data_IF_890351611474
#
_entry.id   IF_890351611474
#
_cell.length_a   1.000
_cell.length_b   1.000
_cell.length_c   1.000
_cell.angle_alpha   90.00
_cell.angle_beta   90.00
_cell.angle_gamma   90.00
#
_symmetry.space_group_name_H-M   'P 1'
#
loop_
_entity.id
_entity.type
_entity.pdbx_description
1 polymer ?
#
# COMPACT_ATOMS: atom_id res chain seq x y z
N UNK A 1 -59.62 -6.87 29.82
CA UNK A 1 -58.82 -7.71 28.63
C UNK A 1 -59.43 -6.72 27.51
N UNK A 2 -58.46 -5.72 27.24
CA UNK A 2 -58.69 -4.96 25.92
C UNK A 2 -57.79 -6.17 25.18
N UNK A 3 -58.63 -6.84 23.62
CA UNK A 3 -58.52 -7.71 23.28
C UNK A 3 -57.39 -7.23 21.97
N UNK A 4 -56.38 -7.20 21.07
CA UNK A 4 -55.47 -7.54 20.18
C UNK A 4 -56.39 -6.20 19.38
N UNK A 5 -55.55 -5.10 19.30
CA UNK A 5 -56.55 -3.42 18.39
C UNK A 5 -55.14 -4.19 17.09
N UNK A 6 -56.22 -4.80 15.99
CA UNK A 6 -56.02 -4.87 14.95
C UNK A 6 -55.67 -4.00 13.74
N UNK A 7 -54.64 -3.36 13.58
CA UNK A 7 -54.89 -2.02 12.47
C UNK A 7 -54.91 -2.62 11.38
N UNK A 8 -55.81 -3.02 10.42
CA UNK A 8 -55.57 -4.00 8.95
C UNK A 8 -54.91 -2.65 8.31
N UNK A 9 -54.19 -2.56 7.52
CA UNK A 9 -53.46 -1.97 6.03
C UNK A 9 -53.14 -2.86 5.57
N UNK A 10 -53.58 -2.59 4.04
CA UNK A 10 -52.79 -3.53 2.96
C UNK A 10 -51.55 -3.06 2.84
N UNK A 11 -50.25 -3.33 3.31
CA UNK A 11 -49.08 -3.15 2.88
C UNK A 11 -47.95 -3.31 4.00
N UNK A 12 -48.56 -3.40 5.37
CA UNK A 12 -48.00 -3.51 6.49
C UNK A 12 -46.90 -4.81 6.66
N UNK A 13 -45.67 -5.30 6.49
CA UNK A 13 -45.33 -6.33 6.82
C UNK A 13 -44.90 -6.90 7.81
N UNK A 14 -44.91 -5.97 8.67
CA UNK A 14 -44.89 -6.52 10.38
C UNK A 14 -45.59 -5.92 10.82
N UNK A 15 -46.52 -6.73 11.88
CA UNK A 15 -47.64 -6.10 13.19
C UNK A 15 -46.91 -6.49 14.11
N UNK A 16 -46.15 -5.41 15.16
CA UNK A 16 -45.83 -6.52 16.51
C UNK A 16 -46.93 -5.88 17.44
N UNK A 17 -47.42 -6.80 18.17
CA UNK A 17 -48.74 -7.11 18.77
C UNK A 17 -47.90 -7.00 20.22
N UNK A 18 -48.03 -5.58 20.76
CA UNK A 18 -47.93 -5.41 22.44
C UNK A 18 -48.52 -5.99 23.45
N UNK A 19 -48.59 -7.37 23.19
CA UNK A 19 -49.18 -8.26 24.40
C UNK A 19 -48.14 -8.54 25.46
N UNK A 20 -48.52 -9.18 26.81
CA UNK A 20 -48.36 -9.44 27.90
C UNK A 20 -46.64 -10.09 28.08
N UNK A 21 -46.67 -10.84 26.83
CA UNK A 21 -45.18 -11.76 26.43
C UNK A 21 -44.33 -10.86 25.68
N UNK A 22 -44.52 -10.09 24.94
CA UNK A 22 -44.00 -8.81 24.20
C UNK A 22 -43.09 -8.01 25.29
N UNK A 23 -44.70 -7.71 26.19
CA UNK A 23 -43.84 -6.26 27.10
C UNK A 23 -43.01 -7.42 28.02
N UNK A 24 -43.12 -8.70 28.31
CA UNK A 24 -42.28 -9.49 29.47
C UNK A 24 -40.71 -9.65 28.71
N UNK A 25 -40.52 -9.24 27.23
CA UNK A 25 -39.42 -9.55 27.37
C UNK A 25 -38.91 -8.30 27.14
N UNK A 26 -39.20 -6.85 27.51
CA UNK A 26 -39.12 -5.70 28.15
C UNK A 26 -38.96 -5.28 29.53
N UNK A 27 -40.24 -6.24 30.00
CA UNK A 27 -40.79 -5.67 31.85
C UNK A 27 -38.98 -6.26 32.32
N UNK A 28 -38.58 -5.50 33.51
CA UNK A 28 -37.64 -5.69 34.40
C UNK A 28 -37.57 -7.20 34.52
N UNK A 29 -36.55 -8.22 34.61
CA UNK A 29 -36.61 -8.69 35.77
C UNK A 29 -35.30 -7.24 36.51
N UNK A 30 -35.81 -7.22 37.30
CA UNK A 30 -34.84 -6.49 38.25
C UNK A 30 -33.20 -6.36 38.74
N UNK A 31 -33.01 -7.80 38.60
CA UNK A 31 -32.14 -8.36 38.88
C UNK A 31 -30.78 -8.41 37.59
N UNK A 32 -31.38 -8.91 36.35
CA UNK A 32 -30.58 -8.76 35.45
C UNK A 32 -30.35 -7.48 34.26
N UNK A 33 -31.33 -7.02 33.87
CA UNK A 33 -31.28 -5.98 33.36
C UNK A 33 -31.02 -4.20 34.01
N UNK A 34 -30.90 -4.15 35.73
CA UNK A 34 -30.53 -3.74 36.08
C UNK A 34 -29.06 -3.70 36.09
N UNK A 35 -28.06 -5.11 36.43
CA UNK A 35 -26.91 -5.11 36.35
C UNK A 35 -26.28 -4.49 34.41
N UNK A 36 -27.04 -5.35 33.68
CA UNK A 36 -26.70 -4.68 32.40
C UNK A 36 -26.55 -3.37 32.18
N UNK A 37 -28.37 -2.85 31.87
CA UNK A 37 -28.28 -1.70 31.93
C UNK A 37 -27.85 -0.22 32.98
N UNK A 38 -27.28 -0.67 34.04
CA UNK A 38 -26.29 -0.02 34.77
C UNK A 38 -25.05 0.21 34.33
N UNK A 39 -24.76 -0.87 34.04
CA UNK A 39 -23.57 -1.20 33.10
C UNK A 39 -23.08 -0.53 32.23
N UNK A 40 -24.28 0.21 31.27
CA UNK A 40 -23.94 0.62 30.33
C UNK A 40 -24.59 2.14 30.49
N UNK A 41 -25.50 2.77 31.75
CA UNK A 41 -25.92 3.99 31.83
C UNK A 41 -24.55 4.43 33.14
N UNK A 42 -24.19 3.48 34.35
CA UNK A 42 -23.42 4.23 35.04
C UNK A 42 -21.80 4.26 34.35
N UNK A 43 -20.79 5.29 34.43
CA UNK A 43 -19.45 4.90 34.91
C UNK A 43 -19.07 4.76 35.83
N UNK A 44 -19.40 3.46 36.19
CA UNK A 44 -18.68 2.57 37.13
C UNK A 44 -17.09 3.62 37.34
N UNK A 45 -16.95 3.12 38.05
CA UNK A 45 -15.12 3.56 38.02
C UNK A 45 -14.30 3.07 37.72
N UNK A 46 -14.84 1.60 37.53
CA UNK A 46 -13.79 0.71 36.94
C UNK A 46 -13.84 0.30 35.40
N UNK A 47 -15.02 1.02 35.15
CA UNK A 47 -15.47 1.06 33.68
C UNK A 47 -14.51 2.65 33.16
N UNK A 48 -14.69 3.76 34.10
CA UNK A 48 -14.12 4.61 33.23
C UNK A 48 -12.12 4.37 33.94
N UNK A 49 -12.16 3.65 34.41
CA UNK A 49 -10.76 3.61 35.22
C UNK A 49 -9.92 2.56 33.68
N UNK A 50 -11.32 1.35 33.27
CA UNK A 50 -10.42 0.86 32.27
C UNK A 50 -10.46 1.66 30.87
N UNK A 51 -11.28 2.51 30.84
CA UNK A 51 -11.16 3.40 29.41
C UNK A 51 -9.78 4.51 29.31
N UNK A 52 -9.57 4.52 30.57
CA UNK A 52 -8.07 5.31 30.32
C UNK A 52 -6.96 4.53 30.27
N UNK A 53 -7.07 3.32 31.04
CA UNK A 53 -5.79 2.25 30.43
C UNK A 53 -5.68 1.62 29.10
N UNK A 54 -6.87 1.94 28.79
CA UNK A 54 -6.77 1.45 27.09
C UNK A 54 -6.37 2.91 25.86
N UNK A 55 -6.86 4.20 26.86
CA UNK A 55 -6.49 5.00 25.99
C UNK A 55 -4.95 5.44 26.34
N UNK A 56 -4.53 4.85 27.53
CA UNK A 56 -2.90 5.16 27.81
C UNK A 56 -2.42 4.14 26.78
N UNK A 57 -2.88 3.36 26.63
CA UNK A 57 -2.29 1.92 25.50
C UNK A 57 -2.58 2.64 24.16
N UNK A 58 -3.54 3.00 23.63
CA UNK A 58 -3.36 3.21 22.38
C UNK A 58 -2.61 4.76 22.00
N UNK A 59 -2.39 5.77 22.89
CA UNK A 59 -1.53 6.55 22.80
C UNK A 59 0.00 6.49 23.08
N UNK A 60 0.49 5.46 23.54
CA UNK A 60 1.86 4.69 23.93
C UNK A 60 2.28 4.45 22.21
N UNK A 61 1.25 3.73 21.69
CA UNK A 61 1.73 2.68 20.37
C UNK A 61 1.64 3.91 19.23
N UNK A 62 0.71 5.15 19.45
CA UNK A 62 0.49 6.09 18.56
C UNK A 62 1.67 7.23 18.59
N UNK A 63 2.15 7.47 19.52
CA UNK A 63 3.79 7.90 19.77
C UNK A 63 5.08 7.05 19.08
N UNK A 64 4.82 6.13 19.15
CA UNK A 64 6.00 5.23 18.37
C UNK A 64 6.15 5.59 16.97
N UNK A 65 4.68 5.75 16.28
CA UNK A 65 4.21 6.41 14.65
C UNK A 65 4.62 7.89 14.64
N UNK A 66 4.40 9.03 16.22
CA UNK A 66 4.72 10.24 15.73
C UNK A 66 5.96 10.36 16.38
N UNK A 67 6.91 9.40 16.88
CA UNK A 67 7.98 9.68 16.91
C UNK A 67 9.04 9.06 16.37
N UNK A 68 8.87 8.39 15.26
CA UNK A 68 9.57 7.93 14.64
C UNK A 68 9.17 8.03 13.10
N UNK A 69 9.90 8.97 12.12
CA UNK A 69 9.71 9.30 10.77
C UNK A 69 9.97 8.01 10.16
N UNK A 70 11.03 7.45 10.30
CA UNK A 70 10.97 6.15 9.17
C UNK A 70 10.06 5.14 9.72
N UNK A 71 9.20 4.85 10.32
CA UNK A 71 8.51 4.07 10.51
C UNK A 71 7.10 4.39 9.61
N UNK A 72 7.37 5.33 9.87
CA UNK A 72 5.63 6.42 8.63
C UNK A 72 6.65 5.84 6.98
N UNK A 73 8.24 6.22 7.00
CA UNK A 73 8.20 6.26 5.32
C UNK A 73 8.40 4.86 4.85
N UNK A 74 8.91 3.71 6.04
CA UNK A 74 8.28 2.50 5.79
C UNK A 74 7.20 2.35 5.14
N UNK A 75 6.10 2.42 5.83
CA UNK A 75 4.71 2.14 5.77
C UNK A 75 3.97 2.65 4.25
N UNK A 76 4.99 3.68 3.78
CA UNK A 76 4.54 4.89 2.66
C UNK A 76 5.44 3.96 1.48
N UNK A 77 6.46 3.70 1.72
CA UNK A 77 7.28 2.75 0.65
C UNK A 77 6.95 1.67 0.56
N UNK A 78 6.41 0.72 1.53
CA UNK A 78 5.98 -0.72 0.89
C UNK A 78 4.40 -0.46 0.51
N UNK A 79 3.59 0.62 0.82
CA UNK A 79 2.58 0.80 -0.09
C UNK A 79 2.88 0.51 -1.32
N UNK A 80 3.35 2.04 -2.00
CA UNK A 80 3.86 2.31 -3.22
C UNK A 80 4.30 0.76 -3.85
N UNK A 81 5.08 -0.22 -3.38
CA UNK A 81 5.27 -1.25 -3.59
C UNK A 81 4.49 -2.17 -4.46
N UNK A 82 3.13 -2.55 -2.75
CA UNK A 82 2.09 -2.80 -3.19
C UNK A 82 1.57 -2.28 -4.31
N UNK A 83 1.05 -0.67 -4.38
CA UNK A 83 0.16 -0.31 -5.55
C UNK A 83 0.70 -0.43 -6.61
N UNK A 84 2.37 -0.68 -6.66
CA UNK A 84 3.01 -0.43 -8.17
C UNK A 84 2.76 -2.21 -8.55
N UNK A 85 2.83 -3.25 -7.95
CA UNK A 85 2.33 -4.36 -8.43
C UNK A 85 1.23 -4.76 -8.04
N UNK A 86 0.03 -4.66 -8.58
CA UNK A 86 -1.04 -5.36 -8.76
C UNK A 86 -1.05 -6.65 -7.98
N UNK A 87 -2.26 -7.58 -6.99
CA UNK A 87 -2.11 -8.89 -7.26
C UNK A 87 -3.68 -9.49 -8.30
N UNK A 88 -3.25 -10.28 -8.51
CA UNK A 88 -4.37 -10.65 -9.21
C UNK A 88 -4.65 -12.45 -8.73
N UNK A 89 -5.46 -13.25 -9.14
CA UNK A 89 -5.60 -14.63 -8.76
C UNK A 89 -4.81 -15.27 -9.05
N UNK A 90 -4.14 -14.96 -10.00
CA UNK A 90 -2.81 -15.47 -10.99
C UNK A 90 -1.55 -15.51 -10.65
N UNK A 91 -1.42 -14.29 -9.80
CA UNK A 91 -0.13 -13.24 -9.42
C UNK A 91 0.03 -12.16 -10.02
N UNK A 92 0.76 -11.43 -10.28
CA UNK A 92 1.07 -9.71 -10.18
C UNK A 92 0.59 -9.44 -11.51
N UNK A 93 -0.39 -8.72 -11.90
CA UNK A 93 -1.65 -8.17 -12.91
C UNK A 93 0.16 -7.66 -14.21
N UNK A 94 -0.14 -8.22 -15.24
CA UNK A 94 0.55 -7.63 -16.44
C UNK A 94 0.09 -6.00 -16.22
N UNK A 95 -0.86 -5.26 -16.47
CA UNK A 95 -0.92 -4.02 -16.53
C UNK A 95 -0.72 -3.39 -15.47
N UNK A 96 -0.10 -3.71 -14.07
CA UNK A 96 0.53 -3.14 -13.42
C UNK A 96 1.16 -2.31 -13.94
N UNK A 97 1.72 -1.45 -12.76
CA UNK A 97 2.27 -0.32 -13.21
C UNK A 97 3.81 -0.65 -12.93
N UNK A 98 4.33 -1.17 -12.19
CA UNK A 98 5.61 -1.97 -12.14
C UNK A 98 5.62 -3.05 -13.04
N UNK A 99 5.07 -3.48 -13.91
CA UNK A 99 5.04 -4.71 -14.74
C UNK A 99 4.57 -4.12 -15.95
N UNK A 100 4.16 -3.06 -16.45
CA UNK A 100 4.67 -2.15 -17.37
C UNK A 100 5.84 -1.61 -17.90
N UNK A 101 6.61 -1.21 -16.77
CA UNK A 101 7.64 -0.25 -16.38
C UNK A 101 8.75 -1.38 -16.95
N UNK A 102 8.74 -2.34 -16.68
CA UNK A 102 9.64 -3.43 -16.80
C UNK A 102 9.83 -4.80 -17.73
N UNK A 103 8.09 -4.79 -18.45
CA UNK A 103 8.01 -5.39 -19.18
C UNK A 103 8.85 -5.54 -20.54
N UNK A 104 9.61 -4.30 -20.80
CA UNK A 104 10.30 -3.89 -22.37
C UNK A 104 11.70 -3.96 -21.75
N UNK A 105 11.96 -4.52 -20.62
CA UNK A 105 13.62 -3.77 -20.02
C UNK A 105 14.02 -2.93 -19.41
N UNK A 106 14.77 -2.77 -19.15
CA UNK A 106 15.83 -1.42 -18.91
C UNK A 106 16.28 -0.52 -20.15
N UNK A 107 15.75 0.03 -20.53
CA UNK A 107 15.99 1.24 -22.09
C UNK A 107 16.91 2.46 -21.82
N UNK A 108 16.69 2.56 -20.21
CA UNK A 108 17.56 3.45 -19.69
C UNK A 108 18.88 3.26 -19.56
N UNK A 109 18.71 2.25 -18.96
CA UNK A 109 20.57 1.86 -19.11
C UNK A 109 21.10 0.76 -20.04
N UNK A 110 20.33 -0.03 -21.03
CA UNK A 110 20.28 -0.77 -22.17
C UNK A 110 20.06 0.38 -23.33
N UNK A 111 20.53 0.94 -23.91
CA UNK A 111 20.29 1.56 -25.02
C UNK A 111 20.21 1.13 -26.01
N UNK A 112 19.07 1.32 -27.08
CA UNK A 112 19.28 0.74 -28.20
C UNK A 112 20.22 0.97 -29.25
N UNK A 113 20.59 -0.01 -29.98
CA UNK A 113 21.81 0.75 -31.15
C UNK A 113 21.08 1.48 -32.07
N UNK A 114 22.26 2.16 -32.27
CA UNK A 114 22.06 3.57 -33.21
C UNK A 114 21.56 4.73 -32.16
N UNK A 115 20.97 4.51 -30.80
CA UNK A 115 20.57 5.81 -29.93
C UNK A 115 21.37 6.31 -29.03
N UNK A 116 23.11 5.83 -29.10
CA UNK A 116 24.00 6.05 -27.99
C UNK A 116 24.34 7.28 -28.02
N UNK A 117 24.18 8.18 -29.09
CA UNK A 117 24.11 10.09 -29.17
C UNK A 117 23.06 10.62 -28.51
N UNK A 118 21.92 9.79 -27.68
CA UNK A 118 21.15 10.55 -26.82
C UNK A 118 21.37 9.76 -25.41
N UNK A 119 22.31 9.22 -25.33
CA UNK A 119 22.57 8.73 -23.59
C UNK A 119 22.12 9.54 -22.89
N UNK A 120 22.88 11.05 -22.88
CA UNK A 120 22.70 12.20 -22.10
C UNK A 120 21.69 12.67 -21.81
N UNK A 121 20.66 12.52 -22.45
CA UNK A 121 18.90 12.69 -22.62
C UNK A 121 18.25 11.64 -21.66
N UNK A 122 18.37 10.49 -22.48
CA UNK A 122 17.72 9.13 -21.90
C UNK A 122 18.33 8.90 -20.38
N UNK A 123 19.37 9.03 -19.57
CA UNK A 123 19.60 8.96 -18.54
C UNK A 123 19.70 10.10 -17.89
N UNK A 124 19.12 11.13 -18.52
CA UNK A 124 18.83 12.44 -17.50
C UNK A 124 17.84 12.38 -16.37
N UNK A 125 17.31 13.21 -15.46
CA UNK A 125 16.55 13.17 -14.58
C UNK A 125 15.77 13.48 -15.63
N UNK A 126 15.41 14.30 -15.96
CA UNK A 126 13.99 14.98 -17.28
C UNK A 126 14.39 14.20 -18.58
N UNK A 127 14.10 12.73 -18.51
CA UNK A 127 14.13 11.83 -19.33
C UNK A 127 12.78 11.87 -19.84
N UNK A 128 11.68 11.76 -19.18
CA UNK A 128 10.27 11.31 -19.34
C UNK A 128 9.72 12.51 -20.36
N UNK A 129 10.26 14.07 -19.75
CA UNK A 129 9.93 15.00 -20.03
C UNK A 129 10.57 15.08 -21.18
N UNK A 130 11.91 14.71 -21.64
CA UNK A 130 12.55 14.84 -23.04
C UNK A 130 11.95 14.21 -24.12
N UNK A 131 11.19 12.74 -23.54
CA UNK A 131 11.26 11.83 -24.49
C UNK A 131 9.37 12.48 -24.94
N UNK A 132 9.06 13.36 -24.18
CA UNK A 132 7.40 13.58 -24.65
C UNK A 132 7.77 14.84 -25.68
N UNK A 133 9.22 15.50 -25.03
CA UNK A 133 8.73 16.64 -26.25
C UNK A 133 9.55 15.80 -27.32
N UNK A 134 10.37 14.66 -27.73
CA UNK A 134 10.97 14.37 -29.18
C UNK A 134 9.87 13.94 -29.41
N UNK A 135 8.96 13.00 -29.03
CA UNK A 135 7.66 12.19 -29.41
C UNK A 135 6.72 14.04 -30.28
N UNK A 136 6.41 14.54 -29.40
CA UNK A 136 5.56 15.41 -29.91
C UNK A 136 6.45 16.55 -31.14
N UNK A 137 7.89 16.40 -31.27
CA UNK A 137 8.65 17.20 -31.79
C UNK A 137 8.34 16.52 -33.74
N UNK A 138 8.27 15.42 -33.50
CA UNK A 138 8.12 14.47 -34.68
C UNK A 138 7.07 14.56 -35.49
N UNK A 139 5.81 15.14 -34.35
CA UNK A 139 4.26 15.58 -35.30
C UNK A 139 3.96 16.45 -35.81
N UNK A 140 5.15 17.57 -35.78
CA UNK A 140 5.72 18.24 -37.08
C UNK A 140 6.70 18.06 -38.14
N UNK A 141 6.90 17.06 -38.11
CA UNK A 141 8.24 16.72 -39.49
C UNK A 141 7.16 16.78 -40.46
N UNK A 142 5.97 16.39 -40.91
CA UNK A 142 5.22 16.60 -42.06
C UNK A 142 4.73 17.65 -42.82
N UNK A 143 4.87 19.11 -41.52
CA UNK A 143 4.76 20.31 -42.05
C UNK A 143 6.18 21.04 -42.39
N UNK A 144 7.48 20.61 -42.41
CA UNK A 144 8.75 21.28 -42.30
C UNK A 144 9.52 20.43 -43.55
N UNK A 145 8.73 19.74 -44.58
CA UNK A 145 9.40 19.27 -45.38
C UNK A 145 10.92 18.81 -44.87
N UNK A 146 11.06 18.05 -44.58
CA UNK A 146 12.62 17.29 -44.01
C UNK A 146 13.32 18.48 -43.49
N UNK A 147 12.82 18.92 -42.75
CA UNK A 147 13.83 20.51 -42.09
C UNK A 147 13.09 20.05 -40.13
N UNK A 148 14.18 20.50 -39.58
CA UNK A 148 14.20 20.31 -37.72
C UNK A 148 12.99 21.34 -37.58
N UNK A 149 11.88 21.10 -37.16
CA UNK A 149 11.21 22.23 -36.49
C UNK A 149 11.26 23.08 -35.33
N UNK A 150 12.63 22.83 -35.25
CA UNK A 150 13.15 23.59 -34.00
C UNK A 150 14.54 24.76 -34.07
N UNK A 151 15.06 24.14 -35.65
CA UNK A 151 15.92 25.09 -35.90
C UNK A 151 16.02 25.13 -37.63
N UNK A 152 15.01 24.60 -38.58
CA UNK A 152 15.22 24.49 -40.04
C UNK A 152 16.16 24.24 -40.33
N UNK A 153 17.41 23.41 -39.77
CA UNK A 153 17.94 22.65 -40.38
C UNK A 153 18.14 21.36 -41.03
N UNK A 154 18.17 20.87 -42.42
CA UNK A 154 17.98 19.66 -42.98
C UNK A 154 18.44 18.31 -42.03
N UNK A 155 17.22 18.10 -41.81
CA UNK A 155 17.23 16.38 -41.07
C UNK A 155 17.43 15.13 -41.60
N UNK A 156 17.28 15.48 -43.01
CA UNK A 156 16.56 14.20 -43.72
C UNK A 156 17.82 12.83 -43.04
N UNK A 157 18.73 12.92 -43.41
CA UNK A 157 19.94 11.83 -42.97
C UNK A 157 20.06 11.32 -41.44
N UNK A 158 18.95 12.07 -40.76
CA UNK A 158 18.72 11.76 -38.91
C UNK A 158 17.22 11.48 -39.10
N UNK A 159 16.77 11.48 -40.12
CA UNK A 159 15.04 11.07 -40.10
C UNK A 159 14.73 9.83 -39.17
N UNK A 160 15.49 8.88 -40.00
CA UNK A 160 15.39 7.69 -39.22
C UNK A 160 15.66 7.24 -37.74
N UNK A 161 17.03 8.17 -37.33
CA UNK A 161 17.17 8.31 -35.96
C UNK A 161 16.34 9.03 -34.82
N UNK A 162 15.83 9.85 -35.61
CA UNK A 162 14.86 10.57 -34.96
C UNK A 162 13.52 9.94 -34.71
N UNK A 163 13.03 8.82 -35.76
CA UNK A 163 11.49 8.27 -35.42
C UNK A 163 11.97 6.64 -34.66
N UNK A 164 13.37 6.43 -34.85
CA UNK A 164 13.77 5.25 -33.72
C UNK A 164 13.46 5.76 -32.07
N UNK A 165 13.74 6.79 -31.82
CA UNK A 165 13.13 7.24 -30.49
C UNK A 165 12.03 6.96 -30.17
N UNK A 166 11.05 7.69 -30.74
CA UNK A 166 9.65 7.45 -30.50
C UNK A 166 8.91 5.83 -30.62
N UNK A 167 9.84 4.76 -31.43
CA UNK A 167 9.67 3.74 -31.44
C UNK A 167 10.34 2.95 -30.65
N UNK A 168 11.30 3.36 -29.74
CA UNK A 168 11.89 2.47 -28.55
C UNK A 168 11.24 2.80 -27.74
N UNK A 169 11.13 4.29 -27.47
CA UNK A 169 10.65 4.83 -26.31
C UNK A 169 8.99 5.17 -26.20
N UNK A 170 8.38 4.69 -25.05
CA UNK A 170 6.95 5.61 -25.00
C UNK A 170 7.12 6.06 -23.57
N UNK A 171 6.60 7.13 -23.53
CA UNK A 171 6.61 7.87 -22.44
C UNK A 171 6.22 7.40 -21.32
N UNK A 172 5.13 6.92 -21.58
CA UNK A 172 4.63 6.25 -19.93
C UNK A 172 5.05 4.55 -19.36
N UNK A 173 5.98 3.85 -20.14
CA UNK A 173 6.73 2.94 -19.84
C UNK A 173 7.82 3.69 -19.43
N UNK A 174 8.71 4.69 -19.94
CA UNK A 174 9.44 5.24 -19.10
C UNK A 174 9.70 6.06 -18.25
N UNK A 175 8.14 6.47 -17.53
CA UNK A 175 7.93 7.03 -16.57
C UNK A 175 7.48 5.89 -15.15
N UNK A 176 7.08 4.66 -15.73
CA UNK A 176 6.35 3.75 -14.98
C UNK A 176 8.02 2.82 -14.57
N UNK A 177 9.28 2.74 -15.56
CA UNK A 177 10.62 2.04 -15.46
C UNK A 177 11.31 3.64 -14.39
N UNK A 178 11.11 4.66 -14.65
CA UNK A 178 12.00 5.73 -13.90
C UNK A 178 11.46 5.35 -12.33
N UNK A 179 9.57 5.17 -12.06
CA UNK A 179 9.17 5.36 -10.46
C UNK A 179 9.46 3.81 -10.13
N UNK A 180 9.87 2.71 -10.43
CA UNK A 180 10.58 1.47 -9.90
C UNK A 180 11.19 1.57 -9.81
N UNK A 181 12.46 2.32 -10.66
CA UNK A 181 13.82 2.20 -9.80
C UNK A 181 13.81 3.14 -8.82
N UNK A 182 13.16 4.33 -8.69
CA UNK A 182 13.13 4.70 -7.49
C UNK A 182 12.90 4.57 -6.04
N UNK A 183 11.79 3.66 -6.58
CA UNK A 183 10.85 2.67 -5.24
C UNK A 183 11.71 1.58 -5.41
N UNK A 184 12.66 1.03 -6.00
CA UNK A 184 13.78 -0.15 -5.15
C UNK A 184 14.76 0.63 -4.66
N UNK A 185 15.48 1.90 -5.13
CA UNK A 185 16.24 2.18 -4.48
C UNK A 185 15.71 3.33 -2.57
N UNK A 186 14.43 3.27 -2.83
CA UNK A 186 14.11 3.47 -1.36
C UNK A 186 13.81 2.64 -0.26
N UNK A 187 13.18 1.66 -0.87
CA UNK A 187 12.70 0.04 -0.26
C UNK A 187 14.59 -0.74 0.71
N UNK A 188 15.37 -0.53 -0.54
CA UNK A 188 16.77 -0.88 -0.52
C UNK A 188 17.37 -0.85 0.68
N UNK A 189 16.94 0.43 1.71
CA UNK A 189 17.49 0.25 2.94
C UNK A 189 16.39 -0.37 3.86
N UNK A 190 15.31 -1.07 3.96
CA UNK A 190 14.46 -2.18 4.39
C UNK A 190 14.58 -3.20 3.92
N UNK A 191 15.54 -4.03 2.99
CA UNK A 191 15.60 -5.01 2.81
C UNK A 191 16.68 -5.93 3.09
N UNK A 192 17.50 -6.88 3.09
CA UNK A 192 17.99 -7.33 3.20
C UNK A 192 19.06 -7.32 1.80
N UNK A 193 20.32 -7.41 1.84
CA UNK A 193 21.34 -7.58 0.96
C UNK A 193 21.21 -8.00 -0.35
N UNK A 194 20.63 -9.18 -0.26
CA UNK A 194 20.35 -10.60 -1.41
C UNK A 194 19.08 -9.54 -1.82
N UNK A 195 17.99 -9.45 -0.79
CA UNK A 195 16.51 -9.03 -1.95
C UNK A 195 16.61 -7.96 -2.16
N UNK A 196 17.78 -6.64 -1.82
CA UNK A 196 17.99 -5.54 -2.46
C UNK A 196 18.71 -5.61 -4.07
N UNK A 197 19.71 -6.46 -4.05
CA UNK A 197 20.28 -7.41 -4.98
C UNK A 197 20.09 -7.64 -5.87
N UNK A 198 18.76 -8.66 -5.84
CA UNK A 198 17.62 -9.42 -6.45
C UNK A 198 16.67 -8.35 -7.41
N UNK A 199 16.17 -7.01 -6.69
CA UNK A 199 14.92 -6.29 -7.24
C UNK A 199 16.52 -5.27 -7.61
N UNK A 200 17.80 -4.94 -7.48
CA UNK A 200 18.04 -4.42 -8.30
C UNK A 200 18.73 -4.87 -9.81
N UNK A 201 18.52 -6.20 -9.64
CA UNK A 201 19.16 -7.11 -10.93
C UNK A 201 18.20 -7.03 -11.86
N UNK A 202 16.81 -7.19 -11.48
CA UNK A 202 15.40 -7.12 -11.69
C UNK A 202 15.30 -5.53 -12.69
N UNK A 203 15.29 -4.81 -12.06
CA UNK A 203 15.30 -3.55 -12.68
C UNK A 203 16.77 -3.34 -13.62
N UNK A 204 17.49 -3.95 -14.24
CA UNK A 204 18.70 -3.43 -14.95
C UNK A 204 17.99 -4.73 -15.81
N UNK A 205 17.11 -5.95 -15.72
CA UNK A 205 17.36 -6.47 -16.96
C UNK A 205 17.31 -5.48 -18.67
N UNK A 206 18.05 -6.63 -19.63
CA UNK A 206 17.67 -5.76 -21.11
C UNK A 206 16.68 -6.08 -21.39
N UNK A 207 15.78 -7.72 -21.22
CA UNK A 207 14.43 -8.41 -21.55
C UNK A 207 13.74 -8.06 -20.11
N UNK A 208 12.24 -8.15 -20.48
CA UNK A 208 11.26 -8.23 -19.49
C UNK A 208 11.52 -9.08 -18.79
N UNK A 209 10.84 -8.89 -17.14
CA UNK A 209 11.57 -10.33 -16.19
C UNK A 209 11.01 -11.76 -16.45
N UNK A 210 11.61 -12.89 -16.59
CA UNK A 210 11.12 -13.69 -16.60
C UNK A 210 10.34 -14.32 -15.83
N UNK A 211 9.81 -15.45 -15.73
CA UNK A 211 8.73 -16.40 -14.95
C UNK A 211 9.37 -16.50 -13.28
N UNK A 212 11.02 -16.55 -13.23
CA UNK A 212 11.41 -16.68 -11.57
C UNK A 212 11.30 -15.41 -10.82
N UNK A 213 11.85 -14.25 -12.01
CA UNK A 213 11.39 -13.11 -11.51
C UNK A 213 10.15 -12.45 -11.01
N UNK A 214 9.05 -13.20 -11.84
CA UNK A 214 8.04 -12.86 -11.20
C UNK A 214 7.23 -13.71 -9.93
N UNK A 215 7.67 -14.58 -9.72
CA UNK A 215 7.41 -15.47 -8.64
C UNK A 215 7.70 -14.95 -7.35
N UNK A 216 9.46 -14.14 -7.73
CA UNK A 216 10.59 -13.65 -6.54
C UNK A 216 9.40 -11.84 -6.69
N UNK A 217 8.94 -11.12 -6.92
CA UNK A 217 8.34 -10.24 -7.20
C UNK A 217 6.94 -10.69 -6.56
N UNK A 218 6.46 -11.55 -6.95
CA UNK A 218 4.80 -12.29 -5.80
C UNK A 218 5.40 -12.52 -4.54
N UNK A 219 6.57 -12.99 -4.05
CA UNK A 219 6.64 -13.55 -2.90
C UNK A 219 6.88 -12.54 -1.92
N UNK A 220 7.83 -11.28 -2.50
CA UNK A 220 8.63 -9.98 -1.94
C UNK A 220 7.07 -9.36 -1.50
N UNK A 221 6.36 -9.50 -2.57
CA UNK A 221 5.20 -8.95 -2.37
C UNK A 221 4.03 -8.68 -1.20
N UNK A 222 3.67 -10.17 -1.13
CA UNK A 222 3.60 -11.04 -0.21
C UNK A 222 3.72 -10.75 1.65
N UNK A 223 5.10 -10.70 1.25
CA UNK A 223 5.68 -10.23 2.61
C UNK A 223 5.27 -8.39 3.02
N UNK A 224 5.89 -7.75 1.99
CA UNK A 224 5.36 -6.43 2.04
C UNK A 224 4.16 -6.00 2.35
N UNK A 225 3.26 -6.57 2.08
CA UNK A 225 1.93 -6.69 2.15
C UNK A 225 1.34 -6.77 3.53
N UNK A 226 1.84 -8.02 3.92
CA UNK A 226 1.34 -8.55 5.05
C UNK A 226 1.88 -7.87 6.39
N UNK A 227 3.22 -7.36 6.05
CA UNK A 227 3.44 -5.96 7.08
C UNK A 227 3.16 -4.84 6.99
N UNK A 228 2.71 -4.67 5.93
CA UNK A 228 2.01 -2.83 5.82
C UNK A 228 0.59 -2.78 6.17
N UNK A 229 0.30 -4.37 6.40
CA UNK A 229 -1.55 -4.02 7.23
C UNK A 229 -0.97 -4.60 8.70
N UNK A 230 -0.05 -5.28 9.32
CA UNK A 230 0.17 -5.16 10.37
C UNK A 230 0.86 -3.91 10.94
N UNK A 231 1.47 -3.02 10.02
CA UNK A 231 2.18 -2.06 10.49
C UNK A 231 0.70 -1.03 10.38
N UNK A 232 -0.24 -0.72 9.41
CA UNK A 232 -1.16 0.46 9.56
C UNK A 232 -2.38 -0.03 10.24
N UNK A 233 -2.99 -1.60 10.48
CA UNK A 233 -3.55 -1.78 11.54
C UNK A 233 -3.54 -1.08 13.20
N UNK A 234 -1.48 -1.15 13.35
CA UNK A 234 -1.19 -0.66 14.76
C UNK A 234 -1.35 1.06 14.57
N UNK A 235 -0.88 1.65 13.42
CA UNK A 235 -0.97 3.21 13.45
C UNK A 235 -2.57 3.61 13.58
N UNK A 236 -3.51 2.55 13.14
CA UNK A 236 -4.79 2.84 13.32
C UNK A 236 -5.34 2.70 14.57
N UNK A 237 -4.91 1.86 15.53
CA UNK A 237 -5.21 1.55 16.68
C UNK A 237 -5.73 2.80 17.79
N UNK A 238 -7.24 2.16 17.81
CA UNK A 238 -7.61 3.17 18.63
C UNK A 238 -8.62 2.50 19.77
N UNK A 239 -9.16 3.53 21.36
CA UNK A 239 -10.12 2.92 22.18
C UNK A 239 -11.40 2.33 21.54
N UNK A 240 -12.27 2.94 20.65
CA UNK A 240 -12.95 1.99 20.23
C UNK A 240 -12.85 0.44 19.83
N UNK A 241 -11.59 0.51 18.47
CA UNK A 241 -11.09 -0.85 18.18
C UNK A 241 -10.75 -2.43 19.49
N UNK A 242 -10.58 -1.34 20.58
CA UNK A 242 -10.25 -2.22 21.52
C UNK A 242 -11.33 -2.30 22.69
N UNK A 243 -12.29 -1.39 22.73
CA UNK A 243 -12.85 -1.67 23.80
C UNK A 243 -14.11 -2.61 23.66
N UNK A 244 -14.17 -2.63 21.76
CA UNK A 244 -15.18 -4.09 21.25
C UNK A 244 -14.40 -5.26 21.70
N UNK A 245 -13.49 -5.22 21.44
CA UNK A 245 -12.46 -6.71 22.14
C UNK A 245 -12.93 -7.35 23.49
N UNK A 246 -13.24 -8.35 23.54
CA UNK A 246 -13.47 -9.44 25.00
C UNK A 246 -12.03 -9.54 25.38
N UNK A 247 -10.66 -10.35 24.54
CA UNK A 247 -9.77 -10.20 25.08
C UNK A 247 -8.24 -9.22 24.29
N UNK A 248 -8.49 -7.86 25.06
CA UNK A 248 -7.40 -6.61 24.43
C UNK A 248 -5.80 -7.68 24.06
N UNK A 249 -5.66 -8.49 25.41
CA UNK A 249 -4.30 -9.07 25.48
C UNK A 249 -3.97 -10.19 24.62
N UNK A 250 -4.91 -10.55 23.98
CA UNK A 250 -4.83 -11.68 22.70
C UNK A 250 -4.63 -10.97 21.42
N UNK A 251 -5.30 -9.83 21.45
CA UNK A 251 -5.48 -8.74 20.50
C UNK A 251 -4.42 -8.50 20.03
N UNK A 252 -3.68 -7.53 21.21
CA UNK A 252 -2.44 -6.95 20.93
C UNK A 252 -0.73 -8.09 20.82
N UNK A 253 -1.39 -9.20 21.41
CA UNK A 253 -0.40 -10.59 20.97
C UNK A 253 -0.06 -11.02 19.62
N UNK A 254 -1.27 -11.15 18.95
CA UNK A 254 -1.83 -11.15 17.44
C UNK A 254 -0.74 -9.87 16.56
N UNK A 255 -0.80 -8.93 17.03
CA UNK A 255 -0.09 -7.84 16.75
C UNK A 255 1.54 -7.95 16.34
N UNK A 256 2.12 -8.33 17.53
CA UNK A 256 3.27 -8.60 16.99
C UNK A 256 3.92 -8.89 16.26
N UNK A 257 5.10 -8.04 15.71
CA UNK A 257 5.66 -8.44 14.32
C UNK A 257 7.06 -9.30 14.34
N UNK A 258 6.68 -11.08 13.73
CA UNK A 258 7.78 -11.34 13.73
C UNK A 258 8.53 -11.35 12.39
N UNK A 259 9.76 -10.83 12.45
CA UNK A 259 10.46 -10.79 11.18
C UNK A 259 10.85 -12.35 10.60
N UNK A 260 10.87 -12.77 10.86
CA UNK A 260 10.98 -14.38 10.55
C UNK A 260 10.05 -14.95 9.52
N UNK A 261 8.73 -14.61 9.61
CA UNK A 261 8.10 -14.66 8.89
C UNK A 261 8.12 -13.65 7.46
N UNK A 262 9.49 -12.85 7.06
CA UNK A 262 9.36 -11.85 6.33
C UNK A 262 10.62 -11.80 6.20
N UNK A 263 11.65 -13.15 5.42
CA UNK A 263 12.60 -12.99 5.13
C UNK A 263 13.45 -12.02 4.27
N UNK A 264 13.04 -11.40 3.39
CA UNK A 264 13.53 -10.04 2.44
C UNK A 264 13.65 -9.09 3.46
N UNK A 265 13.03 -8.79 4.50
CA UNK A 265 13.03 -7.88 5.12
C UNK A 265 13.88 -7.56 6.64
N UNK A 266 14.49 -8.41 6.73
CA UNK A 266 15.35 -8.60 7.81
C UNK A 266 16.88 -7.91 7.83
N UNK A 267 16.50 -6.53 7.48
CA UNK A 267 17.90 -5.63 8.02
C UNK A 267 17.73 -5.43 8.97
N UNK A 268 19.04 -4.99 9.38
CA UNK A 268 19.30 -4.18 10.59
C UNK A 268 18.06 -2.67 11.11
N UNK A 269 18.04 -2.02 10.06
CA UNK A 269 17.27 -1.32 9.90
C UNK A 269 15.69 -1.52 10.45
N UNK A 270 14.77 -2.37 9.68
CA UNK A 270 13.92 -2.87 9.92
C UNK A 270 13.38 -3.47 10.95
N UNK A 271 14.67 -4.49 11.46
CA UNK A 271 14.61 -5.55 12.97
C UNK A 271 14.84 -4.21 13.92
N UNK A 272 15.68 -3.01 14.07
CA UNK A 272 15.53 -2.12 14.67
C UNK A 272 14.11 -1.25 14.89
N UNK A 273 13.36 -1.02 13.85
CA UNK A 273 11.95 -0.62 13.87
C UNK A 273 11.16 -1.38 14.35
N UNK A 274 10.53 -2.58 14.63
CA UNK A 274 9.98 -3.73 14.42
C UNK A 274 10.24 -4.12 16.13
N UNK A 275 11.60 -4.10 16.41
CA UNK A 275 11.84 -3.85 17.91
C UNK A 275 11.02 -3.11 18.76
N UNK A 276 11.66 -1.96 18.51
CA UNK A 276 10.78 -0.79 19.33
C UNK A 276 9.40 -0.53 19.19
N UNK A 277 8.43 -1.24 18.30
CA UNK A 277 7.19 -1.44 17.99
C UNK A 277 7.06 -2.33 18.93
N UNK A 278 7.72 -3.49 18.77
CA UNK A 278 7.16 -4.88 19.81
C UNK A 278 7.56 -4.49 21.13
N UNK A 279 8.63 -4.00 21.26
CA UNK A 279 8.58 -3.18 22.96
C UNK A 279 7.47 -2.33 23.61
N UNK A 280 7.09 -1.56 22.70
CA UNK A 280 5.71 -0.65 23.33
C UNK A 280 4.18 -1.53 23.11
N UNK A 281 4.13 -2.62 22.42
CA UNK A 281 3.15 -3.51 22.81
C UNK A 281 3.44 -4.27 23.60
N UNK A 282 4.82 -5.05 23.87
CA UNK A 282 5.23 -5.71 25.09
C UNK A 282 4.84 -4.96 26.53
N UNK A 283 5.14 -4.13 26.59
CA UNK A 283 4.71 -3.20 27.68
C UNK A 283 2.91 -3.15 27.99
N UNK A 284 2.66 -3.07 27.36
CA UNK A 284 1.43 -2.69 27.05
C UNK A 284 0.24 -4.60 27.83
N UNK A 285 1.20 -5.45 27.01
CA UNK A 285 0.52 -7.05 27.58
C UNK A 285 0.65 -7.04 28.56
N UNK A 286 1.63 -7.13 29.05
CA UNK A 286 2.53 -7.23 30.37
C UNK A 286 1.29 -6.65 31.81
#
# INVERSE_FOLDING_TARGET
NAGPIVIGAEGIGDVMCFNEEYVGQFTFQPDELINDSFNILIRNEAHAEREREIEEMTQTIRAVFTDHAELNSLIDHLQELSNAFKSTSSGISRSSTGMRGLSGGNKIHHIPAGLENYQPYIRSERRVEWIDWQTKGLEFSPLSDGCCPFCTGDIREKEGQIRKVSEEYDKSTIKNLTAIIRLVENLGNYLTEDARERLLAITLLQNGPEAEHIEYLVALKRQTDTLTEKLTALRGLNVFSLQEQQNVREVLTARLIDLQFFPDLQCELTQGITDRLNAALQDLIN
#
